data_IF_976128539062
#
_entry.id   IF_976128539062
#
_cell.length_a   1.000
_cell.length_b   1.000
_cell.length_c   1.000
_cell.angle_alpha   90.00
_cell.angle_beta   90.00
_cell.angle_gamma   90.00
#
_symmetry.space_group_name_H-M   'P 1'
#
loop_
_entity.id
_entity.type
_entity.pdbx_description
1 polymer ?
#
# COMPACT_ATOMS: atom_id res chain seq x y z
N UNK A 1 1.34 29.70 -10.01
CA UNK A 1 0.60 28.06 -9.41
C UNK A 1 -0.12 27.48 -10.14
N UNK A 2 0.67 26.95 -11.56
CA UNK A 2 0.08 26.12 -11.75
C UNK A 2 0.51 24.62 -12.40
N UNK A 3 1.86 24.45 -11.11
CA UNK A 3 2.94 22.94 -11.69
C UNK A 3 2.27 22.33 -11.05
N UNK A 4 1.56 21.82 -9.41
CA UNK A 4 0.98 20.83 -8.94
C UNK A 4 0.37 20.24 -9.48
N UNK A 5 -1.16 20.24 -10.03
CA UNK A 5 -2.11 19.42 -10.73
C UNK A 5 -1.30 18.90 -11.53
N UNK A 6 -0.37 18.59 -12.75
CA UNK A 6 0.02 17.82 -13.52
C UNK A 6 1.23 16.49 -12.73
N UNK A 7 1.11 16.66 -12.02
CA UNK A 7 1.86 16.03 -10.89
C UNK A 7 0.99 14.74 -10.67
N UNK A 8 0.08 15.37 -9.57
CA UNK A 8 -0.85 14.51 -8.86
C UNK A 8 -1.55 14.05 -9.80
N UNK A 9 -1.65 13.90 -11.34
CA UNK A 9 -2.75 12.85 -12.00
C UNK A 9 -1.64 11.72 -12.40
N UNK A 10 -0.47 11.90 -12.57
CA UNK A 10 0.68 10.71 -12.88
C UNK A 10 1.05 10.20 -11.67
N UNK A 11 0.16 10.03 -10.37
CA UNK A 11 0.07 9.53 -9.23
C UNK A 11 -0.61 8.20 -9.36
N UNK A 12 -1.91 8.59 -8.86
CA UNK A 12 -2.86 7.75 -9.28
C UNK A 12 -2.60 6.79 -10.12
N UNK A 13 -2.65 7.07 -11.75
CA UNK A 13 -2.19 5.96 -12.71
C UNK A 13 -1.08 5.19 -12.55
N UNK A 14 0.23 5.57 -11.87
CA UNK A 14 1.24 4.52 -11.76
C UNK A 14 1.30 3.97 -10.89
N UNK A 15 0.58 3.94 -9.42
CA UNK A 15 0.35 3.64 -8.10
C UNK A 15 -0.65 2.04 -8.77
N UNK A 16 -1.90 2.19 -9.26
CA UNK A 16 -2.29 1.55 -9.57
C UNK A 16 -1.84 0.90 -11.00
N UNK A 17 -0.89 1.22 -11.76
CA UNK A 17 -0.38 0.65 -12.67
C UNK A 17 0.64 -0.34 -11.95
N UNK A 18 1.41 0.45 -11.59
CA UNK A 18 2.90 -0.49 -10.95
C UNK A 18 2.56 -1.22 -9.60
N UNK A 19 1.52 -1.60 -9.01
CA UNK A 19 0.81 -2.69 -8.13
C UNK A 19 0.20 -3.68 -8.72
N UNK A 20 -0.62 -3.55 -10.70
CA UNK A 20 -1.05 -4.42 -11.24
C UNK A 20 0.22 -5.11 -12.18
N UNK A 21 1.06 -3.92 -12.15
CA UNK A 21 2.25 -4.60 -12.90
C UNK A 21 3.48 -5.59 -11.79
N UNK A 22 3.71 -5.10 -10.47
CA UNK A 22 4.53 -6.11 -10.26
C UNK A 22 3.48 -7.61 -9.50
N UNK A 23 2.18 -7.48 -9.48
CA UNK A 23 1.35 -8.96 -9.47
C UNK A 23 1.24 -9.55 -10.56
N UNK A 24 2.07 -8.84 -11.71
CA UNK A 24 1.59 -9.97 -13.15
C UNK A 24 3.21 -10.21 -13.51
N UNK A 25 4.34 -9.65 -12.55
CA UNK A 25 5.55 -10.42 -13.35
C UNK A 25 5.77 -11.82 -12.58
N UNK A 26 5.63 -13.11 -13.26
CA UNK A 26 5.88 -14.04 -12.97
C UNK A 26 7.69 -13.95 -12.09
N UNK A 27 7.73 -15.19 -11.54
CA UNK A 27 9.06 -15.14 -10.64
C UNK A 27 10.19 -15.44 -11.70
N UNK A 28 11.38 -15.03 -11.53
CA UNK A 28 12.47 -15.17 -12.49
C UNK A 28 12.65 -16.86 -12.62
N UNK A 29 12.36 -16.99 -13.67
CA UNK A 29 13.19 -18.65 -14.22
C UNK A 29 14.42 -19.05 -14.07
N UNK A 30 14.99 -19.84 -13.51
CA UNK A 30 16.10 -20.39 -13.13
C UNK A 30 16.83 -20.01 -14.52
N UNK A 31 18.14 -19.78 -14.65
CA UNK A 31 19.27 -19.31 -16.15
C UNK A 31 19.16 -20.54 -16.57
N UNK A 32 19.28 -21.49 -17.80
CA UNK A 32 19.37 -22.31 -18.48
C UNK A 32 21.32 -22.64 -18.81
N UNK A 33 21.63 -23.71 -18.69
CA UNK A 33 23.46 -23.69 -18.91
C UNK A 33 24.22 -22.88 -20.04
N UNK A 34 24.88 -22.02 -19.79
CA UNK A 34 25.49 -21.76 -20.63
C UNK A 34 26.15 -22.37 -22.04
N UNK A 35 26.00 -21.64 -23.23
CA UNK A 35 26.36 -22.00 -24.81
C UNK A 35 27.13 -20.75 -25.24
N UNK A 36 28.00 -20.76 -25.71
CA UNK A 36 29.00 -20.09 -26.18
C UNK A 36 28.52 -19.04 -27.68
N UNK A 37 29.16 -17.70 -27.69
CA UNK A 37 28.61 -17.04 -28.81
C UNK A 37 28.46 -16.73 -30.05
N UNK A 38 27.84 -16.44 -30.97
CA UNK A 38 28.33 -15.52 -32.01
C UNK A 38 27.37 -14.13 -32.22
N UNK A 39 28.32 -13.52 -32.60
CA UNK A 39 28.69 -11.80 -33.12
C UNK A 39 27.27 -11.08 -33.69
N UNK A 40 27.43 -10.24 -32.85
CA UNK A 40 26.80 -8.79 -33.38
C UNK A 40 25.70 -8.76 -34.06
N UNK A 41 24.00 -8.48 -33.80
CA UNK A 41 23.68 -7.45 -34.41
C UNK A 41 23.11 -6.34 -33.21
N UNK A 42 22.71 -5.13 -34.14
CA UNK A 42 23.28 -4.13 -33.04
C UNK A 42 21.17 -3.96 -33.41
N UNK A 43 20.77 -3.48 -32.03
CA UNK A 43 19.47 -3.78 -31.73
C UNK A 43 19.35 -2.35 -31.91
N UNK A 44 18.47 -2.02 -33.09
CA UNK A 44 17.67 -0.33 -32.41
C UNK A 44 17.03 -0.56 -31.50
N UNK A 45 16.42 0.86 -30.89
CA UNK A 45 15.84 1.43 -29.43
C UNK A 45 14.75 0.68 -30.19
N UNK A 46 14.05 -0.05 -29.34
CA UNK A 46 12.70 -0.37 -29.26
C UNK A 46 12.18 1.07 -28.99
N UNK A 47 10.62 1.74 -29.70
CA UNK A 47 10.13 2.60 -28.90
C UNK A 47 9.51 2.70 -27.79
N UNK A 48 9.69 3.45 -26.91
CA UNK A 48 9.12 3.50 -25.91
C UNK A 48 8.01 3.21 -25.80
N UNK A 49 7.12 2.09 -25.21
CA UNK A 49 5.56 2.11 -24.98
C UNK A 49 5.21 3.73 -24.28
N UNK A 50 5.15 4.77 -24.62
CA UNK A 50 4.06 5.53 -23.84
C UNK A 50 2.81 5.07 -23.26
N UNK A 51 2.45 4.91 -22.26
CA UNK A 51 1.29 3.97 -21.45
C UNK A 51 0.38 5.57 -21.87
N UNK A 52 -0.43 5.40 -22.98
CA UNK A 52 -1.65 6.25 -23.11
C UNK A 52 -2.85 5.84 -21.99
N UNK A 53 -2.82 7.20 -21.24
CA UNK A 53 -3.42 7.14 -19.85
C UNK A 53 -4.98 6.73 -20.99
N UNK A 54 -5.84 5.65 -20.40
CA UNK A 54 -6.83 5.55 -20.60
C UNK A 54 -7.50 7.02 -19.78
N UNK A 55 -8.14 7.34 -20.62
CA UNK A 55 -8.93 8.22 -20.81
C UNK A 55 -10.30 8.33 -19.41
N UNK A 56 -10.89 7.04 -19.92
CA UNK A 56 -12.01 6.64 -18.69
C UNK A 56 -11.27 6.54 -17.80
N UNK A 57 -10.29 6.86 -17.41
CA UNK A 57 -9.91 6.72 -15.74
C UNK A 57 -9.99 8.23 -15.02
N UNK A 58 -9.92 9.39 -16.09
CA UNK A 58 -9.95 10.33 -15.49
C UNK A 58 -10.92 10.97 -15.37
N UNK A 59 -11.68 10.75 -15.61
CA UNK A 59 -13.23 11.62 -15.26
C UNK A 59 -14.69 11.18 -14.25
N UNK A 60 -13.88 10.23 -13.34
CA UNK A 60 -14.40 9.91 -11.96
C UNK A 60 -14.09 9.54 -10.61
N UNK A 61 -14.26 9.85 -10.10
CA UNK A 61 -13.48 9.41 -8.38
C UNK A 61 -13.26 8.28 -8.47
N UNK A 62 -11.95 7.75 -7.80
CA UNK A 62 -11.60 6.59 -8.26
C UNK A 62 -11.27 6.59 -6.05
N UNK A 63 -11.58 5.01 -5.70
CA UNK A 63 -11.13 4.79 -4.23
C UNK A 63 -10.79 3.06 -4.37
N UNK A 64 -9.58 3.25 -3.62
CA UNK A 64 -8.85 1.82 -3.83
C UNK A 64 -8.95 1.87 -1.80
N UNK A 65 -9.23 0.42 -1.83
CA UNK A 65 -8.68 -0.19 -0.39
C UNK A 65 -7.83 -0.81 0.05
N UNK A 66 -6.68 0.00 0.82
CA UNK A 66 -5.24 -0.70 1.30
C UNK A 66 -5.56 -1.61 2.25
N UNK A 67 -4.84 -3.13 1.98
CA UNK A 67 -5.13 -3.32 3.46
C UNK A 67 -3.44 -4.13 3.71
N UNK A 68 -2.97 -3.84 5.25
CA UNK A 68 -1.50 -4.16 5.22
C UNK A 68 -1.81 -4.95 6.19
N UNK A 69 -1.31 -6.67 6.04
CA UNK A 69 -1.15 -8.06 6.90
C UNK A 69 -0.18 -7.71 7.94
N UNK A 70 -0.25 -8.50 8.88
CA UNK A 70 0.83 -9.06 9.75
C UNK A 70 1.13 -10.03 9.27
N UNK A 71 1.55 -10.68 7.98
CA UNK A 71 2.28 -11.77 7.60
C UNK A 71 3.55 -11.10 7.14
N UNK A 72 5.01 -12.36 7.70
CA UNK A 72 6.05 -12.24 7.05
C UNK A 72 6.50 -14.02 7.01
N UNK A 73 7.55 -14.25 6.10
CA UNK A 73 7.78 -15.62 5.70
C UNK A 73 7.89 -16.48 7.22
N UNK A 74 8.42 -15.98 8.72
CA UNK A 74 8.39 -16.18 10.04
C UNK A 74 7.09 -16.74 10.36
N UNK A 75 5.76 -16.13 10.29
CA UNK A 75 4.80 -16.00 10.54
C UNK A 75 3.89 -17.32 9.99
N UNK A 76 4.14 -16.89 8.15
CA UNK A 76 3.70 -18.13 7.34
C UNK A 76 4.32 -19.63 7.98
N UNK A 77 5.67 -19.64 7.82
CA UNK A 77 6.78 -20.78 8.72
C UNK A 77 5.95 -21.43 10.29
N UNK A 78 5.20 -20.61 10.70
CA UNK A 78 5.08 -20.95 11.86
C UNK A 78 3.13 -20.88 11.89
N UNK A 79 2.42 -20.89 10.70
CA UNK A 79 0.85 -21.23 10.62
C UNK A 79 0.30 -20.14 11.41
N UNK A 80 0.58 -19.27 11.99
CA UNK A 80 0.01 -17.81 12.80
C UNK A 80 -1.01 -17.29 11.89
N UNK A 81 -2.02 -16.84 12.86
CA UNK A 81 -3.58 -16.28 11.48
C UNK A 81 -3.11 -14.90 11.70
N UNK A 82 -3.52 -14.89 9.88
CA UNK A 82 -3.44 -13.12 9.44
C UNK A 82 -4.37 -12.44 10.00
N UNK A 83 -3.66 -11.42 10.35
CA UNK A 83 -5.31 -10.45 10.63
C UNK A 83 -4.16 -9.14 9.85
N UNK A 84 -5.53 -8.15 9.73
CA UNK A 84 -5.40 -7.32 8.87
C UNK A 84 -5.02 -5.94 9.93
N UNK A 85 -3.60 -5.30 10.23
CA UNK A 85 -3.33 -4.39 11.04
C UNK A 85 -3.16 -2.96 10.38
N UNK A 86 -3.65 -2.65 9.16
CA UNK A 86 -3.68 -1.49 8.50
C UNK A 86 -5.09 -1.12 7.02
N UNK A 87 -5.98 -0.87 7.23
CA UNK A 87 -7.09 -0.91 6.56
C UNK A 87 -7.57 0.89 6.36
N UNK A 88 -7.22 1.39 4.95
CA UNK A 88 -7.23 2.30 4.69
C UNK A 88 -8.43 2.63 3.23
N UNK A 89 -9.10 3.70 3.16
CA UNK A 89 -9.93 3.85 1.87
C UNK A 89 -8.72 5.02 1.70
N UNK A 90 -8.12 5.12 0.23
CA UNK A 90 -7.33 5.87 -0.41
C UNK A 90 -8.62 6.06 -2.20
N UNK A 91 -8.91 7.81 -1.76
CA UNK A 91 -10.00 7.73 -2.77
C UNK A 91 -9.64 9.54 -3.28
N UNK A 92 -9.07 9.67 -5.00
CA UNK A 92 -8.78 10.13 -5.70
C UNK A 92 -10.26 11.05 -5.99
N UNK A 93 -9.84 12.40 -6.44
CA UNK A 93 -10.97 13.08 -6.80
C UNK A 93 -11.43 12.54 -8.10
N UNK A 94 -12.23 13.44 -8.86
CA UNK A 94 -12.36 12.87 -10.72
C UNK A 94 -11.68 13.91 -11.35
N UNK A 95 -11.36 14.67 -10.87
CA UNK A 95 -10.32 16.13 -11.16
C UNK A 95 -8.77 16.19 -11.34
N UNK A 96 -9.01 14.71 -10.20
CA UNK A 96 -7.58 13.88 -9.43
C UNK A 96 -6.51 15.52 -8.82
N UNK A 97 -7.43 16.14 -8.35
CA UNK A 97 -7.59 17.73 -7.73
C UNK A 97 -6.83 17.52 -6.10
N UNK A 98 -7.49 16.24 -5.48
CA UNK A 98 -7.76 15.62 -4.13
C UNK A 98 -7.15 14.50 -3.93
N UNK A 99 -6.53 14.34 -2.93
CA UNK A 99 -6.23 12.75 -2.56
C UNK A 99 -6.85 12.76 -0.76
N UNK A 100 -7.65 11.89 -0.56
CA UNK A 100 -8.60 11.20 0.81
C UNK A 100 -8.23 10.40 0.97
N UNK A 101 -7.34 10.20 2.31
CA UNK A 101 -6.89 9.19 2.95
C UNK A 101 -7.87 8.85 4.50
N UNK A 102 -9.01 7.45 4.51
CA UNK A 102 -9.38 7.57 5.80
C UNK A 102 -8.92 5.49 6.06
N UNK A 103 -8.50 6.26 7.67
CA UNK A 103 -8.46 5.13 8.06
C UNK A 103 -9.66 3.96 8.70
N UNK A 104 -9.40 2.70 8.82
CA UNK A 104 -10.32 2.34 9.97
C UNK A 104 -9.33 1.65 11.03
N UNK A 105 -10.37 1.99 12.35
CA UNK A 105 -9.19 1.11 13.45
C UNK A 105 -9.64 -0.42 13.08
N UNK A 106 -8.06 -1.11 13.12
CA UNK A 106 -8.66 -2.79 13.10
C UNK A 106 -9.57 -3.41 14.24
N UNK A 107 -9.44 -2.81 15.48
CA UNK A 107 -10.30 -3.24 16.87
C UNK A 107 -11.42 -2.83 16.24
N UNK A 108 -12.39 -2.14 15.25
CA UNK A 108 -14.06 -1.80 15.01
C UNK A 108 -14.74 -3.53 14.91
N UNK A 109 -15.57 -3.13 15.64
CA UNK A 109 -16.49 -3.96 16.07
C UNK A 109 -17.90 -3.63 15.17
N UNK A 110 -18.85 -4.64 15.17
CA UNK A 110 -20.07 -4.37 14.59
C UNK A 110 -20.39 -3.71 13.55
N UNK A 111 -19.63 -4.35 12.54
CA UNK A 111 -19.49 -3.84 11.34
C UNK A 111 -20.44 -4.54 10.22
N UNK A 112 -21.43 -3.73 9.64
CA UNK A 112 -22.35 -4.32 8.49
C UNK A 112 -21.66 -4.68 7.39
N UNK A 113 -22.17 -6.10 6.89
CA UNK A 113 -21.88 -7.12 6.08
C UNK A 113 -22.55 -6.40 4.92
N UNK A 114 -22.05 -6.67 3.66
CA UNK A 114 -22.60 -6.33 1.96
C UNK A 114 -23.94 -7.24 2.07
N UNK A 115 -24.20 -8.29 2.79
CA UNK A 115 -25.32 -9.71 2.97
C UNK A 115 -26.64 -9.01 3.81
N UNK A 116 -26.20 -7.67 4.44
CA UNK A 116 -26.94 -7.38 5.44
C UNK A 116 -27.13 -7.97 7.03
N UNK A 117 -26.00 -8.65 7.26
CA UNK A 117 -25.47 -9.26 8.53
C UNK A 117 -24.75 -8.47 9.27
N UNK A 118 -24.14 -8.69 10.51
CA UNK A 118 -22.98 -7.71 11.33
C UNK A 118 -21.90 -8.56 11.42
N UNK A 119 -20.82 -7.96 11.43
CA UNK A 119 -19.33 -8.94 11.98
C UNK A 119 -19.36 -8.87 13.28
N UNK A 120 -19.24 -9.76 14.04
CA UNK A 120 -19.33 -9.74 15.44
C UNK A 120 -17.82 -9.43 16.15
N UNK A 121 -17.12 -9.94 15.04
CA UNK A 121 -15.61 -9.94 15.62
C UNK A 121 -15.03 -8.76 15.51
N UNK A 122 -13.53 -8.15 15.91
CA UNK A 122 -12.95 -7.05 14.94
C UNK A 122 -12.60 -7.21 13.74
N UNK A 123 -12.48 -6.01 13.01
CA UNK A 123 -13.15 -6.36 11.39
C UNK A 123 -11.21 -6.98 10.79
N UNK A 124 -10.37 -6.95 11.93
CA UNK A 124 -9.27 -6.90 11.58
C UNK A 124 -9.13 -8.88 11.17
N UNK A 125 -10.28 -9.66 11.50
CA UNK A 125 -10.06 -11.00 11.56
C UNK A 125 -10.96 -10.90 10.11
N UNK A 126 -11.51 -10.14 9.82
CA UNK A 126 -12.73 -10.69 8.77
C UNK A 126 -12.22 -11.11 7.36
N UNK A 127 -10.88 -10.40 7.20
CA UNK A 127 -10.36 -10.59 5.69
C UNK A 127 -9.45 -12.50 5.67
N UNK A 128 -9.49 -12.92 6.68
CA UNK A 128 -8.74 -14.51 7.06
C UNK A 128 -9.98 -14.94 7.40
N UNK A 129 -10.89 -14.58 7.98
CA UNK A 129 -12.58 -15.83 7.89
C UNK A 129 -13.00 -15.48 7.07
N UNK A 130 -13.64 -14.73 6.24
CA UNK A 130 -14.48 -14.70 4.97
C UNK A 130 -13.77 -14.28 3.57
N UNK A 131 -12.21 -13.95 3.41
CA UNK A 131 -12.01 -13.17 2.40
C UNK A 131 -11.92 -11.69 2.18
N UNK A 132 -11.00 -11.69 1.22
CA UNK A 132 -11.22 -10.03 0.60
C UNK A 132 -12.67 -9.33 -0.10
N UNK A 133 -13.22 -10.32 -0.33
CA UNK A 133 -14.53 -9.61 -1.47
C UNK A 133 -15.51 -9.27 -0.05
N UNK A 134 -15.52 -10.11 1.39
CA UNK A 134 -16.40 -9.93 2.10
C UNK A 134 -15.69 -8.57 3.23
N UNK A 135 -14.18 -8.39 3.07
CA UNK A 135 -13.77 -7.52 3.72
C UNK A 135 -14.16 -6.05 2.97
N UNK A 136 -13.88 -5.88 1.07
CA UNK A 136 -14.50 -4.78 0.43
C UNK A 136 -15.90 -4.79 1.07
N UNK A 137 -16.83 -5.47 0.72
CA UNK A 137 -18.01 -5.10 0.42
C UNK A 137 -18.00 -4.53 2.12
N UNK A 138 -17.91 -5.16 3.19
CA UNK A 138 -18.21 -4.66 4.39
C UNK A 138 -17.91 -3.11 4.68
N UNK A 139 -16.44 -2.88 3.83
CA UNK A 139 -15.69 -1.46 3.68
C UNK A 139 -16.99 -0.71 2.87
N UNK A 140 -17.34 -0.97 1.80
CA UNK A 140 -18.43 -0.35 1.37
C UNK A 140 -19.73 0.10 1.72
N UNK A 141 -20.14 -0.66 2.79
CA UNK A 141 -21.62 -0.80 3.63
C UNK A 141 -21.15 0.11 4.75
N UNK A 142 -20.41 0.29 4.95
CA UNK A 142 -19.59 0.94 6.09
C UNK A 142 -19.68 2.31 5.90
N UNK A 143 -19.13 2.66 4.55
CA UNK A 143 -19.05 4.27 3.92
C UNK A 143 -19.84 4.57 3.05
N UNK A 144 -20.26 3.62 2.54
CA UNK A 144 -21.56 4.15 1.32
C UNK A 144 -20.67 4.69 0.40
N UNK A 145 -19.80 4.38 0.09
CA UNK A 145 -19.09 4.37 -1.14
C UNK A 145 -18.16 3.48 -1.82
N UNK A 146 -18.30 3.06 -3.51
CA UNK A 146 -18.18 1.88 -3.70
C UNK A 146 -16.16 1.90 -4.03
N UNK A 147 -15.86 0.57 -4.15
CA UNK A 147 -14.63 0.39 -3.35
C UNK A 147 -13.95 -0.06 -5.41
N UNK A 148 -13.03 0.68 -5.99
CA UNK A 148 -12.93 0.78 -7.40
C UNK A 148 -11.98 -0.88 -7.23
N UNK A 149 -11.16 -0.84 -6.48
CA UNK A 149 -10.01 -1.78 -6.16
C UNK A 149 -9.63 -2.02 -4.88
N UNK A 150 -8.73 -2.62 -4.77
CA UNK A 150 -7.76 -3.35 -3.34
C UNK A 150 -6.64 -4.39 -3.50
N UNK A 151 -5.50 -3.42 -2.86
CA UNK A 151 -4.55 -4.05 -2.48
C UNK A 151 -4.19 -4.65 -0.85
N UNK A 152 -3.90 -5.63 -1.32
CA UNK A 152 -3.10 -6.45 0.08
C UNK A 152 -1.52 -6.50 -0.08
N UNK A 153 -0.82 -5.88 0.84
CA UNK A 153 0.62 -6.06 1.19
C UNK A 153 0.59 -6.76 2.28
N UNK A 154 1.58 -7.70 2.23
CA UNK A 154 1.85 -8.10 3.73
C UNK A 154 3.59 -7.26 4.07
N UNK A 155 3.96 -7.68 5.11
CA UNK A 155 5.37 -7.05 5.56
C UNK A 155 6.27 -6.85 4.24
N UNK A 156 6.28 -8.40 3.92
CA UNK A 156 7.77 -8.29 3.00
C UNK A 156 7.34 -7.80 2.05
N UNK A 157 6.41 -7.51 1.23
CA UNK A 157 5.94 -6.73 0.14
C UNK A 157 6.19 -5.59 0.33
N UNK A 158 5.85 -4.98 1.55
CA UNK A 158 5.85 -3.10 2.01
C UNK A 158 7.37 -2.91 2.17
N UNK A 159 8.11 -4.17 2.80
CA UNK A 159 9.41 -3.53 2.69
C UNK A 159 10.20 -3.67 1.53
N UNK A 160 9.76 -4.23 0.31
CA UNK A 160 10.10 -4.45 -1.21
C UNK A 160 9.80 -2.99 -1.74
N UNK A 161 8.41 -2.78 -1.70
CA UNK A 161 8.32 -1.40 -1.96
C UNK A 161 9.11 0.20 -1.48
N UNK A 162 9.30 -0.15 -0.07
CA UNK A 162 10.38 1.07 0.61
C UNK A 162 11.40 0.76 -0.05
N UNK A 163 11.80 -0.13 -0.23
CA UNK A 163 13.39 -0.26 -0.54
C UNK A 163 13.41 0.19 -2.03
N UNK A 164 12.13 -0.50 -2.91
CA UNK A 164 12.38 0.13 -4.84
C UNK A 164 12.35 1.75 -4.61
N UNK A 165 11.37 2.42 -3.36
CA UNK A 165 11.43 3.95 -3.39
C UNK A 165 12.74 4.53 -3.23
N UNK A 166 13.51 3.49 -2.78
CA UNK A 166 14.82 4.31 -1.83
C UNK A 166 15.01 4.97 -0.35
N UNK A 167 13.71 4.37 0.13
CA UNK A 167 13.52 5.13 1.72
C UNK A 167 12.29 5.85 1.89
N UNK A 168 11.97 6.16 2.53
CA UNK A 168 10.62 6.79 3.06
C UNK A 168 10.91 8.14 4.31
N UNK A 169 11.12 9.54 3.64
CA UNK A 169 10.61 10.68 4.12
C UNK A 169 9.61 10.57 5.26
N UNK A 170 10.06 10.89 6.66
CA UNK A 170 9.37 11.46 7.50
C UNK A 170 9.91 11.96 8.37
N UNK A 171 8.60 12.66 8.90
CA UNK A 171 9.00 14.24 9.93
C UNK A 171 8.30 14.33 11.28
N UNK A 172 9.11 13.09 12.29
CA UNK A 172 8.41 12.92 13.65
C UNK A 172 8.15 14.55 14.23
N UNK A 173 7.33 14.83 14.87
CA UNK A 173 7.55 16.04 15.65
C UNK A 173 8.20 15.66 16.96
N UNK A 174 8.48 14.88 17.65
CA UNK A 174 8.89 13.65 19.23
C UNK A 174 9.56 12.47 18.57
N UNK A 175 10.79 12.60 19.10
CA UNK A 175 11.45 11.25 18.98
C UNK A 175 10.27 9.74 19.32
N UNK A 176 10.73 8.88 18.99
CA UNK A 176 9.78 7.30 18.86
C UNK A 176 10.93 6.43 18.71
N UNK A 177 10.52 5.84 20.25
CA UNK A 177 11.61 5.15 20.65
C UNK A 177 10.05 3.36 21.70
N UNK A 178 10.67 2.45 20.12
CA UNK A 178 9.89 1.56 20.49
C UNK A 178 10.81 -0.09 20.66
N UNK A 179 11.13 -0.51 21.58
CA UNK A 179 12.01 -1.56 21.74
C UNK A 179 11.19 -2.94 21.38
N UNK A 180 9.70 -3.01 21.23
CA UNK A 180 9.25 -3.96 20.34
C UNK A 180 9.43 -4.15 18.97
N UNK A 181 9.09 -3.03 18.52
CA UNK A 181 9.32 -3.16 16.61
C UNK A 181 10.53 -2.71 16.41
N UNK A 182 11.73 -2.62 17.42
CA UNK A 182 13.17 -2.21 17.29
C UNK A 182 12.93 -0.81 16.39
N UNK A 183 12.74 -0.08 16.79
CA UNK A 183 11.99 1.80 16.67
C UNK A 183 13.50 2.37 17.49
N UNK A 184 14.02 3.29 17.01
CA UNK A 184 14.55 4.45 17.67
C UNK A 184 14.79 5.44 16.92
N UNK A 185 14.12 6.37 16.96
CA UNK A 185 14.22 7.64 15.51
C UNK A 185 13.91 9.07 16.57
N UNK A 186 14.90 9.82 16.42
CA UNK A 186 15.05 11.42 16.89
C UNK A 186 13.77 11.76 15.96
N UNK A 187 13.25 12.89 16.90
CA UNK A 187 12.70 13.98 16.14
C UNK A 187 13.29 14.74 14.74
N UNK A 188 12.06 15.32 13.86
CA UNK A 188 12.52 16.22 12.90
C UNK A 188 12.59 15.25 11.47
N UNK A 189 13.11 15.77 10.49
CA UNK A 189 13.41 15.14 8.84
C UNK A 189 14.22 14.17 9.21
N UNK A 190 13.63 13.10 9.07
CA UNK A 190 14.22 11.47 8.78
C UNK A 190 14.11 10.83 7.24
N UNK A 191 15.19 10.35 6.79
CA UNK A 191 14.89 9.25 5.71
C UNK A 191 14.56 7.75 6.00
N UNK A 192 13.98 6.84 6.29
CA UNK A 192 13.71 5.39 6.69
C UNK A 192 14.08 4.95 6.16
N UNK A 193 14.63 3.25 6.05
CA UNK A 193 14.55 2.53 5.20
C UNK A 193 13.75 1.48 5.23
N UNK A 194 13.52 0.34 4.68
CA UNK A 194 12.57 -1.00 4.99
C UNK A 194 12.16 -1.10 6.07
N UNK A 195 13.44 -1.65 6.99
CA UNK A 195 13.15 -1.94 8.63
C UNK A 195 12.67 -0.99 9.24
N UNK A 196 13.23 0.03 9.54
CA UNK A 196 13.06 1.49 9.96
C UNK A 196 11.22 1.60 9.97
N UNK A 197 11.24 1.75 8.35
CA UNK A 197 9.94 1.89 8.17
C UNK A 197 8.90 0.99 8.56
N UNK A 198 9.23 -0.22 8.64
CA UNK A 198 8.30 -1.07 9.14
C UNK A 198 7.81 -0.96 10.35
N UNK A 199 9.17 -0.84 11.30
CA UNK A 199 9.05 -0.34 12.80
C UNK A 199 7.90 0.77 13.18
N UNK A 200 8.16 2.12 11.92
CA UNK A 200 7.10 2.99 12.08
C UNK A 200 5.97 3.24 12.00
N UNK A 201 5.35 2.17 10.91
CA UNK A 201 4.08 2.14 10.98
C UNK A 201 3.27 1.23 12.36
N UNK A 202 4.11 0.26 12.74
CA UNK A 202 3.62 -0.72 13.58
C UNK A 202 3.95 -0.73 15.08
N UNK A 203 4.84 1.13 15.58
CA UNK A 203 4.78 1.24 16.84
C UNK A 203 3.51 1.59 16.92
N UNK A 204 3.41 1.29 18.76
CA UNK A 204 1.93 1.73 19.56
C UNK A 204 2.14 3.15 20.77
N UNK A 205 3.70 3.68 20.69
CA UNK A 205 4.06 4.35 21.58
C UNK A 205 2.88 4.96 22.11
N UNK A 206 2.10 5.80 21.20
CA UNK A 206 1.23 7.15 21.13
C UNK A 206 -0.52 6.08 20.35
N UNK A 207 -0.57 5.13 20.90
CA UNK A 207 -2.07 4.07 20.62
C UNK A 207 -2.23 4.23 18.88
N UNK A 208 -3.37 3.61 18.88
CA UNK A 208 -3.45 2.94 17.73
C UNK A 208 -4.00 4.52 16.51
N UNK A 209 -4.67 5.47 16.85
CA UNK A 209 -4.62 6.66 16.18
C UNK A 209 -3.21 7.25 15.77
N UNK A 210 -2.41 7.41 16.36
CA UNK A 210 -0.51 7.79 16.05
C UNK A 210 -0.15 6.76 15.38
N UNK A 211 -0.84 5.58 15.60
CA UNK A 211 -0.04 4.37 14.64
C UNK A 211 -0.99 4.16 12.90
N UNK A 212 -1.85 5.08 13.25
CA UNK A 212 -2.85 5.46 11.78
C UNK A 212 -2.15 6.34 11.47
N UNK A 213 -1.59 7.71 12.03
CA UNK A 213 -1.18 8.60 11.46
C UNK A 213 -0.25 8.52 10.33
N UNK A 214 0.68 7.58 11.15
CA UNK A 214 1.76 7.37 10.63
C UNK A 214 2.24 6.20 9.18
N UNK A 215 0.44 5.37 9.38
CA UNK A 215 0.54 4.83 8.35
C UNK A 215 -0.26 5.99 6.98
N UNK A 216 -0.97 6.94 7.52
CA UNK A 216 -1.21 7.78 5.96
C UNK A 216 0.01 8.53 5.74
N UNK A 217 0.92 8.82 6.80
CA UNK A 217 2.00 9.41 6.38
C UNK A 217 2.70 8.87 5.26
N UNK A 218 2.99 7.61 5.43
CA UNK A 218 3.91 6.54 5.00
C UNK A 218 3.34 6.33 2.86
N UNK A 219 1.88 6.26 3.22
CA UNK A 219 1.65 6.23 2.29
C UNK A 219 1.50 7.15 1.41
N UNK A 220 1.44 8.49 1.72
CA UNK A 220 1.55 9.50 1.19
C UNK A 220 2.78 9.78 0.93
N UNK A 221 4.09 9.58 1.46
CA UNK A 221 5.31 9.85 0.94
C UNK A 221 5.95 8.46 -0.02
N UNK A 222 5.66 7.59 -0.03
CA UNK A 222 5.45 6.46 -0.82
C UNK A 222 5.04 7.08 -2.16
N UNK A 223 3.60 7.49 -2.22
CA UNK A 223 3.06 7.93 -3.46
C UNK A 223 3.99 9.26 -4.21
N UNK A 224 4.66 10.36 -3.10
CA UNK A 224 4.86 11.28 -3.34
C UNK A 224 6.40 10.92 -3.94
N UNK A 225 6.94 9.85 -3.89
CA UNK A 225 8.24 9.41 -4.39
C UNK A 225 8.42 8.77 -5.39
N UNK A 226 7.08 7.57 -6.09
CA UNK A 226 7.10 7.40 -7.06
C UNK A 226 6.56 7.79 -7.95
N UNK A 227 6.92 9.11 -8.18
CA UNK A 227 6.01 9.69 -8.91
C UNK A 227 7.26 10.92 -8.98
#
# INVERSE_FOLDING_TARGET
MRRSSAIVIGIAVIVIGAVIGFLLIPPPEAPPPEASPPASASAEPSPSASASLNADLLDRRWTVLYVGTDVNETRETREEPVNTDALMLVSVSADQSELTLVSLPRDTVDVPLADGGTWDGKINGLYRERGIEALVGAMETLYGVPIDAHVVLDMDDFSGLVDAAGGIEVSPPDPIVDPIVDLDLPAGDQVLDSQQTLGYVRTRVDQDYGRMGRQQEVVMALLNRLL
#
